data_IF_196149118971
#
_entry.id   IF_196149118971
#
_cell.length_a   1.000
_cell.length_b   1.000
_cell.length_c   1.000
_cell.angle_alpha   90.00
_cell.angle_beta   90.00
_cell.angle_gamma   90.00
#
_symmetry.space_group_name_H-M   'P 1'
#
loop_
_entity.id
_entity.type
_entity.pdbx_description
1 polymer ?
#
# COMPACT_ATOMS: atom_id res chain seq x y z
N UNK A 1 -13.58 -17.09 17.62
CA UNK A 1 -13.03 -16.12 16.86
C UNK A 1 -11.57 -16.99 15.56
N UNK A 2 -11.97 -16.87 14.30
CA UNK A 2 -11.27 -18.50 13.30
C UNK A 2 -9.88 -16.89 13.44
N UNK A 3 -8.84 -18.12 14.47
CA UNK A 3 -7.57 -17.00 14.40
C UNK A 3 -7.03 -16.63 13.27
N UNK A 4 -7.29 -16.88 12.16
CA UNK A 4 -6.05 -17.17 11.26
C UNK A 4 -7.05 -16.95 9.90
N UNK A 5 -7.90 -16.09 9.44
CA UNK A 5 -8.61 -15.86 7.99
C UNK A 5 -7.57 -15.38 6.94
N UNK A 6 -6.26 -15.04 6.78
CA UNK A 6 -4.99 -15.06 6.34
C UNK A 6 -4.52 -15.82 5.67
N UNK A 7 -4.68 -17.37 6.42
CA UNK A 7 -3.75 -18.03 6.10
C UNK A 7 -3.89 -18.41 4.47
N UNK A 8 -2.77 -19.11 4.14
CA UNK A 8 -2.60 -19.25 1.81
C UNK A 8 -3.30 -18.12 0.65
N UNK A 9 -3.79 -16.81 1.68
CA UNK A 9 -4.57 -15.60 0.56
C UNK A 9 -3.26 -15.14 -0.09
N UNK A 10 -3.40 -14.98 -1.04
CA UNK A 10 -2.38 -14.66 -2.14
C UNK A 10 -2.47 -12.80 -1.78
N UNK A 11 -1.39 -12.67 -1.77
CA UNK A 11 -1.59 -10.64 -1.23
C UNK A 11 -0.13 -10.31 -2.29
N UNK A 12 -0.49 -8.79 -2.86
CA UNK A 12 0.07 -8.21 -3.65
C UNK A 12 0.64 -7.13 -2.74
N UNK A 13 1.97 -6.94 -2.78
CA UNK A 13 2.32 -5.69 -2.37
C UNK A 13 3.24 -5.08 -2.56
N UNK A 14 3.03 -3.43 -3.29
CA UNK A 14 3.55 -2.51 -3.99
C UNK A 14 4.21 -1.59 -2.49
N UNK A 15 5.80 -1.40 -2.82
CA UNK A 15 6.44 -1.02 -2.47
C UNK A 15 7.13 -1.79 -1.42
N UNK A 16 7.04 -2.88 -0.96
CA UNK A 16 7.31 -3.89 -0.59
C UNK A 16 8.87 -3.83 0.27
N UNK A 17 9.87 -3.00 0.15
CA UNK A 17 11.23 -2.48 0.35
C UNK A 17 10.80 -1.29 1.28
N UNK A 18 9.75 -0.59 1.14
CA UNK A 18 10.03 1.18 1.91
C UNK A 18 9.48 0.54 3.69
N UNK A 19 9.96 1.39 4.23
CA UNK A 19 9.72 1.57 5.53
C UNK A 19 8.56 0.67 6.02
N UNK A 20 6.90 1.22 5.61
CA UNK A 20 6.26 0.64 6.29
C UNK A 20 6.28 -0.82 5.10
N UNK A 21 6.12 -0.79 4.33
CA UNK A 21 5.73 -1.76 3.31
C UNK A 21 6.40 -2.97 3.60
N UNK A 22 7.77 -2.89 4.00
CA UNK A 22 8.58 -3.88 4.89
C UNK A 22 8.30 -4.85 6.00
N UNK A 23 7.52 -3.75 7.06
CA UNK A 23 6.61 -4.19 8.27
C UNK A 23 5.71 -5.06 7.37
N UNK A 24 4.96 -4.53 6.72
CA UNK A 24 3.63 -5.34 6.54
C UNK A 24 3.75 -6.32 5.62
N UNK A 25 4.91 -6.90 5.00
CA UNK A 25 5.01 -8.37 4.47
C UNK A 25 5.67 -8.84 5.35
N UNK A 26 6.45 -8.52 6.52
CA UNK A 26 6.91 -9.25 7.53
C UNK A 26 5.37 -9.71 8.56
N UNK A 27 4.62 -8.88 8.85
CA UNK A 27 3.10 -9.55 9.32
C UNK A 27 2.64 -10.65 8.15
N UNK A 28 2.38 -10.15 6.88
CA UNK A 28 1.65 -11.14 6.52
C UNK A 28 2.29 -12.44 6.24
N UNK A 29 4.05 -12.54 6.40
CA UNK A 29 4.24 -13.94 6.28
C UNK A 29 4.08 -14.36 7.71
N UNK A 30 3.98 -14.01 8.89
CA UNK A 30 3.84 -14.65 10.04
C UNK A 30 2.31 -14.61 10.21
N UNK A 31 1.35 -14.31 9.08
CA UNK A 31 0.02 -15.04 9.26
C UNK A 31 -0.16 -15.89 8.19
N UNK A 32 0.97 -16.90 7.21
CA UNK A 32 1.27 -17.58 6.60
C UNK A 32 0.21 -17.24 4.77
N UNK A 33 0.77 -15.86 4.54
CA UNK A 33 0.07 -15.85 3.39
C UNK A 33 0.95 -15.90 2.05
N UNK A 34 0.63 -16.37 1.13
CA UNK A 34 1.49 -16.32 0.05
C UNK A 34 2.00 -14.90 -0.58
N UNK A 35 2.91 -14.53 -1.01
CA UNK A 35 3.33 -13.24 -1.26
C UNK A 35 4.22 -12.42 -2.49
N UNK A 36 3.16 -11.79 -2.99
CA UNK A 36 4.21 -11.17 -4.61
C UNK A 36 4.39 -9.75 -3.96
N UNK A 37 5.46 -9.54 -4.18
CA UNK A 37 6.59 -8.03 -3.62
C UNK A 37 6.61 -7.80 -4.96
N UNK A 38 6.78 -6.15 -4.89
CA UNK A 38 7.23 -5.46 -5.43
C UNK A 38 7.81 -3.66 -5.45
N UNK A 39 9.14 -3.43 -6.07
CA UNK A 39 9.54 -2.35 -5.35
C UNK A 39 10.22 -2.08 -6.55
N UNK A 40 11.09 -0.48 -6.51
CA UNK A 40 11.28 -0.21 -7.99
C UNK A 40 12.86 -0.54 -6.98
N UNK A 41 13.09 -0.41 -6.21
CA UNK A 41 14.58 -0.84 -5.16
C UNK A 41 14.92 -2.58 -5.22
N UNK A 42 15.94 -2.39 -5.58
CA UNK A 42 16.56 -3.74 -6.13
C UNK A 42 17.02 -4.59 -5.23
N UNK A 43 16.59 -4.71 -3.66
CA UNK A 43 16.79 -5.29 -2.43
C UNK A 43 15.36 -6.40 -1.99
N UNK A 44 15.13 -6.51 -3.13
CA UNK A 44 13.54 -8.09 -3.32
C UNK A 44 13.97 -8.88 -3.01
N UNK A 45 15.09 -9.45 -3.64
CA UNK A 45 15.95 -10.80 -3.13
C UNK A 45 16.17 -11.01 -2.13
N UNK A 46 16.85 -10.20 -1.51
CA UNK A 46 17.20 -10.01 0.38
C UNK A 46 15.74 -10.27 1.23
N UNK A 47 14.91 -9.60 0.69
CA UNK A 47 13.88 -9.74 1.44
C UNK A 47 12.95 -10.57 1.64
N UNK A 48 13.01 -11.16 0.18
CA UNK A 48 12.15 -12.44 -0.30
C UNK A 48 13.41 -13.67 0.73
N UNK A 49 14.36 -13.63 1.19
CA UNK A 49 15.58 -14.70 1.83
C UNK A 49 14.99 -14.30 3.21
N UNK A 50 14.67 -13.04 3.78
CA UNK A 50 14.88 -12.91 5.19
C UNK A 50 13.33 -13.44 5.15
N UNK A 51 12.27 -13.44 4.53
CA UNK A 51 11.25 -13.90 4.76
C UNK A 51 10.90 -15.23 4.48
N UNK A 52 11.36 -16.17 3.91
CA UNK A 52 11.79 -17.20 3.46
C UNK A 52 12.61 -17.94 4.92
N UNK A 53 13.74 -17.45 5.61
CA UNK A 53 13.79 -17.77 7.20
C UNK A 53 12.52 -17.93 8.01
N UNK A 54 11.92 -16.88 7.86
CA UNK A 54 10.78 -16.17 9.05
C UNK A 54 9.75 -17.43 8.68
N UNK A 55 9.54 -17.71 7.26
CA UNK A 55 8.36 -18.71 7.12
C UNK A 55 8.69 -19.40 5.72
N UNK A 56 9.26 -20.66 6.38
CA UNK A 56 9.45 -21.16 4.69
C UNK A 56 8.42 -22.47 4.24
N UNK A 57 7.13 -22.28 4.67
CA UNK A 57 5.71 -22.96 4.08
C UNK A 57 4.71 -21.65 3.55
N UNK A 58 5.56 -20.53 2.65
CA UNK A 58 4.85 -19.96 2.01
C UNK A 58 5.43 -19.29 0.77
N UNK A 59 4.91 -19.32 -0.13
CA UNK A 59 4.77 -18.83 -1.73
C UNK A 59 5.71 -17.57 -1.53
N UNK A 60 6.64 -17.04 -1.62
CA UNK A 60 7.37 -16.03 -2.12
C UNK A 60 7.47 -15.27 -3.06
N UNK A 61 7.08 -14.66 -4.17
CA UNK A 61 7.32 -14.19 -5.51
C UNK A 61 7.93 -12.49 -5.82
N UNK A 62 8.41 -12.38 -6.42
CA UNK A 62 8.59 -10.62 -6.39
C UNK A 62 8.85 -9.85 -8.15
N UNK A 63 8.88 -8.95 -7.90
CA UNK A 63 8.90 -8.11 -9.59
C UNK A 63 9.91 -6.88 -8.96
N UNK A 64 10.90 -6.20 -9.64
CA UNK A 64 11.15 -5.22 -10.27
C UNK A 64 9.96 -4.15 -10.76
N UNK A 65 9.52 -2.89 -10.98
CA UNK A 65 8.56 -2.42 -11.09
C UNK A 65 8.75 -0.92 -11.05
N UNK A 66 8.70 0.01 -11.73
CA UNK A 66 8.36 1.76 -11.67
C UNK A 66 7.39 2.02 -12.16
N UNK A 67 6.29 1.61 -10.99
CA UNK A 67 5.10 1.73 -10.92
C UNK A 67 4.64 3.04 -11.63
N UNK A 68 5.26 4.36 -11.60
CA UNK A 68 5.30 5.43 -12.24
C UNK A 68 4.82 5.10 -14.12
N UNK A 69 5.29 4.28 -14.97
CA UNK A 69 5.52 3.66 -15.96
C UNK A 69 4.36 2.60 -15.97
N UNK A 70 3.61 3.12 -16.96
CA UNK A 70 2.31 2.46 -17.52
C UNK A 70 2.60 0.61 -17.78
N UNK A 71 3.73 0.61 -18.55
CA UNK A 71 4.27 -0.81 -18.91
C UNK A 71 4.53 -1.38 -17.90
N UNK A 72 5.04 -0.69 -17.11
CA UNK A 72 5.85 -1.92 -16.02
C UNK A 72 5.24 -2.22 -15.15
N UNK A 73 3.20 -1.40 -14.89
CA UNK A 73 2.59 -2.02 -14.54
C UNK A 73 1.81 -2.85 -15.42
N UNK A 74 1.52 -3.40 -16.59
CA UNK A 74 1.38 -4.38 -17.14
C UNK A 74 1.84 -5.66 -17.14
N UNK A 75 3.45 -5.17 -16.95
CA UNK A 75 4.74 -6.34 -16.68
C UNK A 75 4.42 -6.99 -15.83
N UNK A 76 4.02 -6.36 -14.52
CA UNK A 76 3.71 -6.69 -13.74
C UNK A 76 2.22 -7.64 -13.25
N UNK A 77 1.39 -6.84 -13.97
CA UNK A 77 0.23 -7.67 -13.82
C UNK A 77 0.55 -9.33 -15.04
N UNK A 78 0.97 -9.42 -15.78
CA UNK A 78 1.17 -10.48 -16.68
C UNK A 78 1.94 -11.15 -15.51
N UNK A 79 2.98 -11.08 -14.86
CA UNK A 79 3.86 -11.69 -14.25
C UNK A 79 3.07 -12.12 -12.78
N UNK A 80 2.27 -11.07 -12.02
CA UNK A 80 1.32 -11.35 -11.23
C UNK A 80 0.71 -12.67 -11.53
N UNK A 81 0.07 -12.70 -13.05
CA UNK A 81 -1.07 -13.98 -13.22
C UNK A 81 -0.29 -15.38 -13.79
N UNK A 82 0.89 -15.27 -14.47
CA UNK A 82 1.85 -16.49 -14.30
C UNK A 82 2.07 -16.91 -13.02
N UNK A 83 2.38 -16.21 -12.16
CA UNK A 83 2.71 -16.82 -10.81
C UNK A 83 1.31 -17.08 -9.67
N UNK A 84 0.16 -16.65 -9.87
CA UNK A 84 -0.61 -16.97 -8.63
C UNK A 84 -2.07 -16.77 -9.76
N UNK A 85 -2.75 -17.86 -9.63
CA UNK A 85 -4.22 -18.23 -10.14
C UNK A 85 -5.30 -16.73 -10.17
N UNK A 86 -4.81 -15.97 -8.80
CA UNK A 86 -5.67 -14.73 -8.65
C UNK A 86 -5.03 -14.40 -7.17
N UNK A 87 -5.42 -12.96 -6.99
CA UNK A 87 -4.75 -12.26 -5.73
C UNK A 87 -5.91 -12.07 -4.51
N UNK A 88 -5.55 -12.09 -3.76
CA UNK A 88 -7.47 -11.85 -2.53
C UNK A 88 -7.02 -10.83 -1.66
N UNK A 89 -6.11 -10.31 -1.10
CA UNK A 89 -5.23 -9.16 -0.74
C UNK A 89 -4.54 -8.20 -1.58
N UNK A 90 -4.85 -6.45 -2.00
CA UNK A 90 -3.89 -5.52 -2.56
C UNK A 90 -3.92 -4.57 -1.75
N UNK A 91 -2.48 -4.58 -1.24
CA UNK A 91 -1.57 -3.71 -0.46
C UNK A 91 -0.96 -2.64 -1.66
N UNK A 92 -1.78 -1.55 -1.98
CA UNK A 92 -1.13 -0.16 -2.14
C UNK A 92 -0.38 0.23 -1.44
N UNK A 93 1.16 0.24 -1.51
CA UNK A 93 1.72 0.88 -0.33
C UNK A 93 2.59 1.93 -0.42
N UNK A 94 3.32 1.37 -2.62
CA UNK A 94 4.04 2.12 -3.02
C UNK A 94 3.66 3.97 -3.24
N UNK A 95 4.91 4.73 -2.89
CA UNK A 95 4.25 6.48 -3.06
C UNK A 95 5.56 6.96 -2.58
N UNK A 96 5.31 8.47 -3.20
CA UNK A 96 6.46 9.51 -2.88
C UNK A 96 5.76 10.67 -2.52
N UNK A 97 6.38 11.66 -2.18
CA UNK A 97 6.31 12.99 -1.21
C UNK A 97 7.16 14.08 -2.38
N UNK A 98 6.32 14.89 -2.81
CA UNK A 98 7.53 16.16 -3.21
C UNK A 98 6.72 17.02 -2.25
N UNK A 99 7.92 18.06 -1.55
CA UNK A 99 7.55 18.63 -0.83
C UNK A 99 8.14 20.38 -0.75
N UNK A 100 7.79 21.12 -1.83
CA UNK A 100 8.44 22.26 -1.69
C UNK A 100 7.18 23.42 -2.15
N UNK A 101 7.70 24.70 -2.78
CA UNK A 101 6.87 25.49 -2.94
C UNK A 101 6.19 25.03 -4.34
N UNK A 102 4.99 26.08 -4.71
CA UNK A 102 3.95 25.49 -5.58
C UNK A 102 5.02 26.30 -6.82
N UNK A 103 5.43 27.32 -6.72
CA UNK A 103 6.32 28.18 -7.92
C UNK A 103 7.09 27.56 -8.58
N UNK A 104 7.84 26.87 -7.57
CA UNK A 104 9.36 25.69 -7.93
C UNK A 104 8.59 23.98 -8.53
N UNK A 105 7.74 23.40 -7.97
CA UNK A 105 6.82 22.70 -8.46
C UNK A 105 7.06 22.06 -10.26
N UNK A 106 7.40 21.00 -10.73
CA UNK A 106 7.15 21.12 -11.98
C UNK A 106 5.70 19.97 -12.40
N UNK A 107 5.52 19.95 -13.73
CA UNK A 107 4.67 19.16 -13.83
C UNK A 107 5.03 17.64 -14.55
N UNK A 108 6.64 17.31 -14.22
CA UNK A 108 7.18 16.27 -14.23
C UNK A 108 6.78 15.52 -12.84
N UNK A 109 6.99 16.42 -11.54
CA UNK A 109 6.85 15.73 -10.80
C UNK A 109 5.46 15.71 -10.48
N UNK A 110 4.48 16.56 -10.80
CA UNK A 110 3.15 16.34 -10.80
C UNK A 110 2.87 15.14 -10.72
N UNK A 111 2.87 14.88 -12.29
CA UNK A 111 2.84 13.47 -13.58
C UNK A 111 3.54 12.19 -12.52
N UNK A 112 4.64 12.35 -12.27
CA UNK A 112 5.69 11.27 -11.11
C UNK A 112 4.48 11.11 -10.11
N UNK A 113 3.89 12.00 -9.47
CA UNK A 113 3.23 11.71 -8.09
C UNK A 113 1.99 11.36 -8.35
N UNK A 114 1.26 11.57 -9.05
CA UNK A 114 -0.19 11.03 -9.52
C UNK A 114 -0.06 9.74 -10.31
N UNK A 115 0.67 9.20 -11.06
CA UNK A 115 1.16 8.27 -11.85
C UNK A 115 1.54 6.53 -10.94
N UNK A 116 2.41 7.26 -9.65
CA UNK A 116 2.69 6.02 -8.21
C UNK A 116 1.94 6.06 -7.57
N UNK A 117 1.38 7.34 -7.14
CA UNK A 117 0.51 7.39 -6.13
C UNK A 117 -1.25 7.27 -5.92
N UNK A 118 -1.41 7.38 -7.78
CA UNK A 118 -3.03 7.07 -8.32
C UNK A 118 -3.25 6.70 -8.99
N UNK A 119 -2.71 6.36 -10.23
CA UNK A 119 -2.99 5.83 -11.59
C UNK A 119 -2.79 4.22 -10.82
N UNK A 120 -1.31 3.57 -10.77
CA UNK A 120 -0.87 2.45 -10.45
C UNK A 120 -1.85 1.64 -9.47
N UNK A 121 -2.31 2.41 -8.46
CA UNK A 121 -3.40 1.65 -7.47
C UNK A 121 -4.69 1.76 -7.97
N UNK A 122 -5.05 2.58 -8.78
CA UNK A 122 -6.28 2.60 -9.64
C UNK A 122 -6.24 1.57 -10.82
N UNK A 123 -5.20 1.41 -11.51
CA UNK A 123 -4.80 0.19 -12.65
C UNK A 123 -5.21 -1.36 -11.52
N UNK A 124 -4.18 -1.54 -10.26
CA UNK A 124 -4.33 -2.66 -9.83
C UNK A 124 -5.43 -3.14 -8.86
N UNK A 125 -5.93 -1.85 -8.66
CA UNK A 125 -7.55 -2.54 -7.52
C UNK A 125 -8.37 -2.71 -9.38
N UNK A 126 -8.38 -1.96 -10.28
CA UNK A 126 -9.30 -2.78 -11.29
C UNK A 126 -9.19 -3.84 -12.09
N UNK A 127 -8.11 -4.31 -11.93
CA UNK A 127 -7.50 -5.64 -12.50
C UNK A 127 -7.70 -6.40 -11.31
N UNK A 128 -7.55 -6.67 -10.24
CA UNK A 128 -7.57 -7.59 -9.23
C UNK A 128 -8.73 -7.52 -8.33
N UNK A 129 -9.79 -6.40 -8.07
CA UNK A 129 -10.84 -6.89 -7.84
C UNK A 129 -11.87 -7.52 -8.59
N UNK A 130 -11.86 -7.78 -9.48
CA UNK A 130 -12.67 -8.63 -10.85
C UNK A 130 -12.23 -10.44 -9.60
N UNK A 131 -11.50 -10.72 -9.68
CA UNK A 131 -11.01 -12.00 -8.84
C UNK A 131 -11.50 -11.92 -7.45
N UNK A 132 -11.80 -10.66 -6.31
CA UNK A 132 -11.86 -10.56 -5.41
C UNK A 132 -13.72 -11.06 -5.27
N UNK A 133 -14.36 -10.23 -6.67
CA UNK A 133 -15.58 -9.96 -6.65
C UNK A 133 -16.12 -11.84 -6.97
N UNK A 134 -15.57 -12.36 -8.06
CA UNK A 134 -16.08 -13.38 -8.36
C UNK A 134 -15.94 -14.22 -6.88
N UNK A 135 -15.01 -14.58 -5.96
CA UNK A 135 -14.81 -15.53 -4.96
C UNK A 135 -15.43 -14.80 -4.08
N UNK A 136 -16.47 -13.99 -4.07
CA UNK A 136 -16.97 -13.12 -2.96
C UNK A 136 -15.99 -12.94 -1.69
N UNK A 137 -15.06 -12.61 -2.04
CA UNK A 137 -14.10 -12.13 -0.81
C UNK A 137 -12.58 -10.99 -1.18
N UNK A 138 -12.19 -10.56 -0.71
CA UNK A 138 -11.36 -9.74 -0.90
C UNK A 138 -10.67 -8.30 0.02
N UNK A 139 -9.56 -8.05 0.25
CA UNK A 139 -9.45 -7.16 0.75
C UNK A 139 -8.33 -5.88 -0.32
N UNK A 140 -8.54 -4.48 -0.16
CA UNK A 140 -7.79 -3.76 -0.87
C UNK A 140 -7.54 -2.84 0.13
N UNK A 141 -6.15 -2.26 0.49
CA UNK A 141 -5.78 -1.43 1.48
C UNK A 141 -4.76 -0.23 0.35
N UNK A 142 -5.27 0.76 0.55
CA UNK A 142 -4.36 2.02 0.01
C UNK A 142 -4.05 2.71 1.32
N UNK A 143 -2.86 3.01 1.12
CA UNK A 143 -2.02 3.53 2.17
C UNK A 143 -1.76 5.28 1.88
N UNK A 144 -2.78 5.81 2.37
CA UNK A 144 -3.03 7.48 2.09
C UNK A 144 -2.26 8.39 3.15
N UNK A 145 -2.49 9.28 3.87
CA UNK A 145 -1.60 9.90 4.52
C UNK A 145 -3.10 10.98 5.47
N UNK A 146 -2.41 11.57 6.31
CA UNK A 146 -2.59 12.62 7.26
C UNK A 146 -2.77 13.93 5.93
N UNK A 147 -1.94 13.65 4.66
CA UNK A 147 -2.36 14.53 3.86
C UNK A 147 -3.51 14.15 2.94
N UNK A 148 -4.48 13.54 2.95
CA UNK A 148 -5.03 13.21 2.00
C UNK A 148 -6.60 13.45 2.98
N UNK A 149 -6.72 14.06 4.12
CA UNK A 149 -7.79 14.92 5.00
C UNK A 149 -7.12 16.67 4.74
N UNK A 150 -6.35 17.10 4.95
CA UNK A 150 -5.43 18.33 5.07
C UNK A 150 -4.89 18.64 4.41
N UNK A 151 -4.72 20.18 3.87
CA UNK A 151 -3.23 20.63 2.70
C UNK A 151 -2.60 20.97 4.22
N UNK A 152 -0.97 20.52 3.72
CA UNK A 152 -0.12 21.27 4.27
C UNK A 152 0.92 22.13 3.66
N UNK A 153 1.49 23.04 3.74
CA UNK A 153 2.23 24.26 3.34
C UNK A 153 3.36 23.35 2.51
N UNK A 154 3.67 23.41 0.98
CA UNK A 154 5.07 23.32 0.10
C UNK A 154 4.36 21.81 0.08
N UNK A 155 3.23 21.53 0.27
CA UNK A 155 2.74 19.70 0.07
C UNK A 155 1.72 19.53 -1.35
N UNK A 156 1.47 20.59 -2.02
CA UNK A 156 0.35 20.61 -3.13
C UNK A 156 -0.15 19.41 -4.04
N UNK A 157 1.09 19.03 -4.50
CA UNK A 157 1.46 18.25 -5.52
C UNK A 157 0.76 16.44 -4.75
N UNK A 158 1.46 16.57 -3.32
CA UNK A 158 1.35 14.94 -2.76
C UNK A 158 -0.16 15.12 -1.87
N UNK A 159 -0.56 16.47 -1.43
CA UNK A 159 -2.01 16.58 -0.72
C UNK A 159 -2.72 16.10 -1.84
N UNK A 160 -2.84 16.84 -2.88
CA UNK A 160 -3.67 16.71 -4.36
C UNK A 160 -3.73 15.39 -4.38
N UNK A 161 -2.67 14.43 -4.71
CA UNK A 161 -2.44 12.53 -5.20
C UNK A 161 -3.18 11.83 -3.77
N UNK A 162 -2.99 12.47 -2.58
CA UNK A 162 -3.36 11.86 -1.13
C UNK A 162 -4.90 11.71 -1.22
N UNK A 163 -5.76 13.13 -1.40
CA UNK A 163 -6.65 13.39 -1.53
C UNK A 163 -7.52 12.32 -2.74
N UNK A 164 -6.99 12.46 -3.84
CA UNK A 164 -7.46 11.54 -5.30
C UNK A 164 -7.75 10.02 -4.66
N UNK A 165 -6.66 9.29 -3.84
CA UNK A 165 -6.40 7.94 -3.63
C UNK A 165 -7.58 8.03 -2.55
N UNK A 166 -8.06 8.95 -1.64
CA UNK A 166 -8.95 8.63 -0.91
C UNK A 166 -10.17 8.90 -1.55
N UNK A 167 -10.10 9.70 -2.66
CA UNK A 167 -11.88 9.85 -3.40
C UNK A 167 -11.85 8.20 -4.22
N UNK A 168 -10.77 7.56 -4.41
CA UNK A 168 -10.57 6.03 -5.46
C UNK A 168 -11.49 5.16 -4.21
N UNK A 169 -10.49 5.56 -3.17
CA UNK A 169 -11.06 4.25 -2.38
C UNK A 169 -12.67 4.33 -1.61
N UNK A 170 -12.95 5.50 -1.14
CA UNK A 170 -14.37 6.08 -1.23
C UNK A 170 -15.14 5.09 -2.14
N UNK A 171 -14.73 5.44 -3.54
CA UNK A 171 -15.36 5.05 -4.61
C UNK A 171 -15.81 3.05 -4.68
N UNK A 172 -14.34 2.89 -4.64
CA UNK A 172 -14.22 1.00 -4.30
C UNK A 172 -15.03 0.67 -3.32
N UNK A 173 -15.16 1.23 -2.22
CA UNK A 173 -15.90 0.50 -1.06
C UNK A 173 -17.14 0.83 -1.21
N UNK A 174 -18.14 1.61 -1.61
CA UNK A 174 -19.04 2.18 -2.32
C UNK A 174 -19.57 0.83 -3.45
N UNK A 175 -18.63 0.45 -4.15
CA UNK A 175 -19.02 -0.17 -5.70
C UNK A 175 -18.70 -2.13 -5.09
N UNK A 176 -17.83 -2.31 -4.14
CA UNK A 176 -17.20 -3.73 -4.16
C UNK A 176 -18.27 -4.26 -2.69
N UNK A 177 -18.17 -3.77 -2.20
CA UNK A 177 -19.00 -4.03 -0.26
C UNK A 177 -20.06 -4.72 -0.96
N UNK A 178 -20.94 -5.20 -1.44
CA UNK A 178 -21.93 -6.17 -1.19
C UNK A 178 -21.48 -7.70 -2.10
N UNK A 179 -20.55 -7.33 -2.10
CA UNK A 179 -19.25 -8.06 -3.04
C UNK A 179 -18.49 -9.45 -2.23
N UNK A 180 -18.40 -8.40 -1.29
CA UNK A 180 -17.65 -8.98 0.78
C UNK A 180 -16.28 -8.65 -0.29
N UNK A 181 -15.89 -7.70 -0.53
CA UNK A 181 -14.57 -6.99 -1.17
C UNK A 181 -14.41 -5.67 -0.11
N UNK A 182 -13.56 -5.75 0.96
CA UNK A 182 -13.33 -4.71 1.67
C UNK A 182 -12.09 -3.85 1.37
N UNK A 183 -12.19 -2.44 1.11
CA UNK A 183 -11.63 -1.64 0.60
C UNK A 183 -11.05 -0.64 1.72
N UNK A 184 -10.05 -0.38 2.57
CA UNK A 184 -9.51 0.30 3.24
C UNK A 184 -8.95 1.69 3.04
N UNK A 185 -8.83 3.01 3.04
CA UNK A 185 -8.18 3.86 3.29
C UNK A 185 -7.12 3.83 4.41
N UNK A 186 -6.00 3.63 4.50
CA UNK A 186 -5.61 4.00 5.92
C UNK A 186 -4.16 5.40 5.69
N UNK A 187 -4.83 6.28 6.69
CA UNK A 187 -4.20 7.67 6.33
C UNK A 187 -3.35 7.66 7.43
N UNK A 188 -2.29 7.31 7.73
CA UNK A 188 -0.88 7.38 8.97
C UNK A 188 -0.73 9.05 8.84
N UNK A 189 -0.12 9.33 9.98
CA UNK A 189 0.44 10.84 10.24
C UNK A 189 2.21 10.00 9.54
N UNK A 190 2.90 11.02 10.92
CA UNK A 190 4.07 11.13 10.63
C UNK A 190 5.01 9.43 10.87
N UNK A 191 5.52 8.71 10.19
CA UNK A 191 5.97 7.28 10.34
C UNK A 191 7.26 7.95 10.34
N UNK A 192 8.40 6.87 11.12
CA UNK A 192 10.02 7.08 11.30
C UNK A 192 10.19 6.22 9.51
N UNK A 193 10.67 6.72 8.87
CA UNK A 193 10.81 6.19 7.66
C UNK A 193 11.93 6.91 7.10
N UNK A 194 12.46 6.13 5.72
CA UNK A 194 13.41 6.99 4.93
C UNK A 194 12.60 8.25 4.65
N UNK A 195 11.42 8.14 4.27
CA UNK A 195 10.86 8.97 3.34
C UNK A 195 10.97 10.39 4.56
N UNK A 196 10.65 9.99 5.59
CA UNK A 196 10.61 11.13 6.37
C UNK A 196 11.58 11.46 7.14
N UNK A 197 13.04 10.96 7.05
CA UNK A 197 14.02 11.51 6.90
C UNK A 197 14.09 12.39 6.07
N UNK A 198 13.96 12.81 5.11
CA UNK A 198 14.54 13.14 3.25
C UNK A 198 14.11 13.91 3.30
N UNK A 199 12.59 14.55 4.08
CA UNK A 199 11.59 15.63 4.10
C UNK A 199 12.19 16.57 5.28
N UNK A 200 13.17 17.52 4.68
CA UNK A 200 13.84 18.83 5.72
C UNK A 200 12.25 19.77 6.58
N UNK A 201 11.52 19.94 5.39
CA UNK A 201 10.32 20.75 5.75
C UNK A 201 9.34 20.41 6.90
N UNK A 202 9.65 18.69 6.73
CA UNK A 202 8.90 17.94 8.03
C UNK A 202 9.30 17.84 9.31
N UNK A 203 10.94 17.58 9.29
CA UNK A 203 11.61 17.70 10.32
C UNK A 203 11.63 19.31 11.04
N UNK A 204 11.76 20.29 10.14
CA UNK A 204 12.03 21.80 10.62
C UNK A 204 10.70 21.82 11.71
N UNK A 205 9.41 21.32 11.18
CA UNK A 205 8.15 21.37 12.00
C UNK A 205 8.42 20.27 13.02
N UNK A 206 8.65 19.26 13.25
CA UNK A 206 8.28 18.15 14.14
C UNK A 206 8.92 17.50 14.62
N UNK A 207 9.41 16.97 15.69
CA UNK A 207 10.33 16.07 16.30
C UNK A 207 10.59 14.77 15.47
N UNK A 208 11.30 14.34 14.86
CA UNK A 208 11.19 12.74 14.50
C UNK A 208 11.40 11.35 15.14
N UNK A 209 11.26 11.81 16.72
CA UNK A 209 11.27 10.73 17.80
C UNK A 209 9.43 10.64 18.28
N UNK A 210 9.19 11.56 17.89
CA UNK A 210 7.71 11.64 17.82
C UNK A 210 6.58 11.00 17.19
N UNK A 211 7.26 10.65 16.16
CA UNK A 211 7.06 9.61 14.41
C UNK A 211 6.28 8.31 15.49
N UNK A 212 5.38 7.70 14.37
CA UNK A 212 4.97 6.64 15.11
C UNK A 212 6.11 5.42 13.96
N UNK A 213 5.77 4.52 14.96
CA UNK A 213 6.33 3.06 14.42
C UNK A 213 6.12 2.86 12.62
N UNK A 214 6.44 2.32 11.99
CA UNK A 214 5.98 1.83 11.01
C UNK A 214 5.40 0.26 11.42
N UNK A 215 6.01 -0.31 12.45
CA UNK A 215 5.60 -1.86 12.81
C UNK A 215 4.22 -1.57 13.31
N UNK A 216 3.88 -0.81 14.06
CA UNK A 216 2.58 -0.73 14.73
C UNK A 216 1.25 -0.23 13.65
N UNK A 217 1.96 0.90 12.93
CA UNK A 217 0.62 0.56 11.19
C UNK A 217 0.91 -0.39 10.56
N UNK A 218 1.86 -1.40 10.70
CA UNK A 218 1.89 -2.84 10.00
C UNK A 218 0.71 -3.74 10.48
N UNK A 219 1.08 -3.92 11.80
CA UNK A 219 -0.07 -4.45 12.57
C UNK A 219 -1.14 -4.40 12.84
N UNK A 220 -1.41 -3.17 12.51
CA UNK A 220 -2.81 -2.62 12.58
C UNK A 220 -3.32 -2.27 11.27
N UNK A 221 -2.68 -2.51 10.33
CA UNK A 221 -3.09 -3.09 8.86
C UNK A 221 -3.41 -4.63 8.57
N UNK A 222 -2.62 -5.41 9.44
CA UNK A 222 -2.66 -7.03 9.41
C UNK A 222 -3.63 -7.19 9.87
N UNK A 223 -4.12 -6.50 10.85
CA UNK A 223 -5.47 -6.63 12.20
C UNK A 223 -6.60 -6.49 11.66
N UNK A 224 -6.81 -5.58 10.80
CA UNK A 224 -8.31 -4.67 9.80
C UNK A 224 -8.24 -5.76 8.77
N UNK A 225 -7.72 -6.42 8.21
CA UNK A 225 -7.36 -6.93 7.00
C UNK A 225 -8.04 -8.87 7.57
N UNK A 226 -7.68 -8.82 8.78
CA UNK A 226 -7.94 -10.01 9.34
C UNK A 226 -9.43 -10.48 9.66
N UNK A 227 -10.59 -9.17 9.67
CA UNK A 227 -11.17 -9.17 10.97
C UNK A 227 -12.15 -9.50 9.60
N UNK A 228 -13.12 -10.52 9.85
CA UNK A 228 -14.27 -11.09 8.43
C UNK A 228 -15.51 -10.87 9.33
N UNK A 229 -15.75 -10.15 10.95
CA UNK A 229 -17.52 -9.90 10.90
C UNK A 229 -17.69 -8.72 10.19
N UNK A 230 -19.33 -8.64 10.24
CA UNK A 230 -19.89 -6.79 9.48
C UNK A 230 -19.17 -5.88 9.85
N UNK A 231 -18.86 -5.38 10.60
CA UNK A 231 -18.58 -4.29 11.24
C UNK A 231 -17.03 -3.97 10.37
N UNK A 232 -16.95 -3.02 8.99
CA UNK A 232 -16.09 -2.21 8.16
C UNK A 232 -15.93 -0.91 9.07
N UNK A 233 -14.74 -0.21 9.04
CA UNK A 233 -14.31 0.96 8.96
C UNK A 233 -13.78 1.30 7.67
N UNK A 234 -13.66 2.04 6.52
CA UNK A 234 -13.84 2.13 5.29
C UNK A 234 -12.39 3.03 5.04
N UNK A 235 -12.55 4.31 6.66
CA UNK A 235 -11.38 5.04 6.34
C UNK A 235 -10.79 5.48 8.05
N UNK A 236 -9.72 5.03 7.86
CA UNK A 236 -8.78 5.13 8.93
C UNK A 236 -7.90 6.06 9.41
N UNK A 237 -7.62 6.62 10.24
CA UNK A 237 -6.54 7.64 10.31
C UNK A 237 -5.86 7.38 11.44
N UNK A 238 -4.38 7.62 11.65
CA UNK A 238 -3.85 7.03 12.79
C UNK A 238 -2.68 8.01 12.81
N UNK A 239 -2.56 8.33 14.29
CA UNK A 239 -1.67 9.76 14.82
C UNK A 239 -1.18 9.32 16.05
#
# INVERSE_FOLDING_TARGET
MNENTLEKKNCLITGATGGLGRKIVIELAKKNCNLFLTSIEENLEELKQELEKLNNGILIKYQHSDLRKAEDVDNLIRKIREEFTSINILINCAGENHRKPLSESTLDEFDSCMNLNVRAPFILCKEFSKDMTEKKWGRIVNIASSSAHNGFKNAAIYCSSKHALLGLSRALFAELKDSNVRTFCVSPGSMKTRMAKEDEGLLAEHDYNTFMEPSEVAEFVTKIISYDNEMVSQEISLS
#
